data_IF_571251091802
#
_entry.id   IF_571251091802
#
_cell.length_a   1.000
_cell.length_b   1.000
_cell.length_c   1.000
_cell.angle_alpha   90.00
_cell.angle_beta   90.00
_cell.angle_gamma   90.00
#
_symmetry.space_group_name_H-M   'P 1'
#
loop_
_entity.id
_entity.type
_entity.pdbx_description
1 polymer ?
#
# COMPACT_ATOMS: atom_id res chain seq x y z
N UNK A 1 3.56 1.18 40.39
CA UNK A 1 4.04 0.96 38.91
C UNK A 1 3.03 1.34 38.54
N UNK A 2 2.30 2.96 37.63
CA UNK A 2 1.86 3.38 36.72
C UNK A 2 1.86 2.66 35.51
N UNK A 3 0.83 1.64 35.04
CA UNK A 3 1.05 1.31 33.35
C UNK A 3 1.14 2.20 32.77
N UNK A 4 2.10 2.51 31.93
CA UNK A 4 1.95 3.15 30.77
C UNK A 4 0.59 2.81 30.16
N UNK A 5 -0.32 3.47 29.78
CA UNK A 5 -1.19 4.11 28.84
C UNK A 5 -0.68 3.22 27.66
N UNK A 6 -1.34 2.52 27.33
CA UNK A 6 -0.77 2.17 25.32
C UNK A 6 -1.15 3.73 24.84
N UNK A 7 -0.10 4.16 24.27
CA UNK A 7 0.14 5.92 23.47
C UNK A 7 -1.13 5.01 22.27
N UNK A 8 -2.39 5.38 22.44
CA UNK A 8 -3.46 4.79 21.76
C UNK A 8 -3.04 5.33 19.89
N UNK A 9 -3.20 4.17 19.34
CA UNK A 9 -3.19 4.51 17.44
C UNK A 9 -4.18 4.28 16.87
N UNK A 10 -4.10 5.03 15.79
CA UNK A 10 -4.66 4.87 14.83
C UNK A 10 -3.94 3.68 14.28
N UNK A 11 -4.74 2.53 13.45
CA UNK A 11 -4.21 1.85 12.67
C UNK A 11 -3.99 1.97 11.38
N UNK A 12 -4.91 3.30 10.68
CA UNK A 12 -5.09 3.85 9.24
C UNK A 12 -4.48 5.52 9.63
N UNK A 13 -3.51 5.96 8.92
CA UNK A 13 -3.03 7.27 9.69
C UNK A 13 -3.03 7.83 7.74
N UNK A 14 -3.34 8.37 7.29
CA UNK A 14 -3.19 9.47 6.26
C UNK A 14 -2.37 10.43 6.67
N UNK A 15 -1.19 10.87 5.36
CA UNK A 15 -0.31 12.26 5.50
C UNK A 15 -1.24 13.39 4.97
N UNK A 16 -0.93 14.28 5.86
CA UNK A 16 -1.56 15.60 6.27
C UNK A 16 -1.34 16.56 4.51
N UNK A 17 -0.60 16.03 4.02
CA UNK A 17 0.31 16.95 2.70
C UNK A 17 0.93 15.93 1.52
N UNK A 18 0.56 15.79 0.64
CA UNK A 18 1.08 14.62 -0.31
C UNK A 18 2.29 14.52 -0.53
N UNK A 19 2.99 13.41 -0.36
CA UNK A 19 4.38 12.91 0.16
C UNK A 19 5.06 13.41 -1.36
N UNK A 20 4.72 13.43 -2.34
CA UNK A 20 4.98 13.26 -3.51
C UNK A 20 4.81 14.32 -4.27
N UNK A 21 5.39 15.39 -5.05
CA UNK A 21 4.82 15.98 -5.85
C UNK A 21 4.20 15.26 -7.25
N UNK A 22 3.16 16.30 -8.11
CA UNK A 22 2.79 15.62 -9.25
C UNK A 22 3.96 15.13 -10.19
N UNK A 23 4.86 16.12 -10.37
CA UNK A 23 6.22 15.65 -11.23
C UNK A 23 6.86 14.31 -10.50
N UNK A 24 7.03 14.31 -9.59
CA UNK A 24 7.63 13.08 -8.95
C UNK A 24 6.23 11.62 -9.09
N UNK A 25 5.57 11.92 -8.83
CA UNK A 25 4.02 10.82 -8.89
C UNK A 25 4.16 10.33 -10.61
N UNK A 26 5.00 11.19 -11.37
CA UNK A 26 4.89 11.24 -13.41
C UNK A 26 6.13 10.45 -13.18
N UNK A 27 7.10 11.03 -12.54
CA UNK A 27 8.71 10.19 -12.57
C UNK A 27 8.52 8.62 -11.99
N UNK A 28 7.57 8.12 -11.04
CA UNK A 28 7.13 6.75 -10.44
C UNK A 28 6.52 6.09 -11.09
N UNK A 29 5.61 6.79 -11.96
CA UNK A 29 4.41 5.85 -13.05
C UNK A 29 5.57 5.82 -14.22
N UNK A 30 6.48 6.67 -14.68
CA UNK A 30 7.49 6.45 -15.52
C UNK A 30 8.38 5.45 -15.49
N UNK A 31 8.48 4.66 -14.14
CA UNK A 31 9.77 4.13 -13.54
C UNK A 31 9.37 2.52 -13.95
N UNK A 32 7.79 2.74 -12.97
CA UNK A 32 7.04 1.46 -12.49
C UNK A 32 6.44 0.76 -14.38
N UNK A 33 6.19 1.76 -15.67
CA UNK A 33 5.79 1.12 -16.87
C UNK A 33 7.30 0.40 -17.56
N UNK A 34 8.39 0.93 -17.11
CA UNK A 34 9.94 0.86 -17.43
C UNK A 34 9.80 -1.03 -16.84
N UNK A 35 9.50 -1.06 -15.62
CA UNK A 35 9.39 -2.39 -15.50
C UNK A 35 8.62 -3.64 -16.54
N UNK A 36 9.17 -5.26 -15.66
CA UNK A 36 8.21 -6.02 -16.46
C UNK A 36 6.50 -6.08 -15.58
N UNK A 37 5.62 -5.83 -16.68
CA UNK A 37 4.34 -6.02 -15.95
C UNK A 37 4.24 -7.14 -15.79
N UNK A 38 3.29 -8.24 -14.73
CA UNK A 38 2.74 -9.02 -14.53
C UNK A 38 1.34 -8.70 -13.94
N UNK A 39 0.32 -9.85 -14.27
CA UNK A 39 -1.01 -10.05 -13.75
C UNK A 39 -0.94 -10.14 -12.23
N UNK A 40 -1.39 -9.11 -10.88
CA UNK A 40 -1.53 -9.34 -9.88
C UNK A 40 -2.10 -10.96 -9.06
N UNK A 41 -1.08 -11.47 -9.02
CA UNK A 41 -1.77 -12.83 -8.27
C UNK A 41 -2.11 -12.35 -6.87
N UNK A 42 -3.28 -13.74 -5.68
CA UNK A 42 -4.05 -13.47 -5.05
C UNK A 42 -3.23 -14.62 -3.94
N UNK A 43 -3.49 -14.27 -2.79
CA UNK A 43 -2.00 -15.00 -1.83
C UNK A 43 -1.00 -14.79 -1.90
N UNK A 44 -0.30 -14.77 -0.78
CA UNK A 44 1.15 -14.64 -1.28
C UNK A 44 2.21 -15.60 -1.73
N UNK A 45 3.51 -15.03 -1.65
CA UNK A 45 4.09 -15.90 -2.95
C UNK A 45 4.32 -16.80 -3.83
N UNK A 46 5.10 -17.91 -4.00
CA UNK A 46 4.64 -18.82 -5.74
C UNK A 46 3.41 -19.50 -5.44
N UNK A 47 2.83 -19.99 -4.19
CA UNK A 47 1.62 -20.54 -4.38
C UNK A 47 0.15 -19.30 -4.68
N UNK A 48 0.52 -17.62 -4.85
CA UNK A 48 -0.06 -17.14 -5.50
C UNK A 48 -0.88 -17.28 -7.04
N UNK A 49 -2.62 -17.23 -6.69
CA UNK A 49 -3.10 -17.81 -7.99
C UNK A 49 -3.52 -16.28 -8.62
N UNK A 50 -4.00 -16.67 -9.70
CA UNK A 50 -5.06 -15.72 -10.70
C UNK A 50 -6.18 -15.63 -10.48
N UNK A 51 -6.97 -14.80 -9.79
CA UNK A 51 -8.34 -15.18 -9.81
C UNK A 51 -8.89 -13.78 -9.69
N UNK A 52 -9.22 -13.47 -11.52
CA UNK A 52 -9.98 -12.70 -11.55
C UNK A 52 -11.21 -12.33 -11.16
N UNK A 53 -11.90 -12.84 -10.35
CA UNK A 53 -13.06 -13.01 -9.79
C UNK A 53 -12.71 -11.70 -8.13
N UNK A 54 -11.55 -11.75 -7.78
CA UNK A 54 -10.41 -11.13 -6.39
C UNK A 54 -10.06 -9.87 -7.01
N UNK A 55 -9.13 -10.47 -8.04
CA UNK A 55 -8.46 -8.77 -8.55
C UNK A 55 -8.16 -8.56 -9.52
N UNK A 56 -8.29 -7.48 -10.41
CA UNK A 56 -8.23 -7.20 -11.72
C UNK A 56 -7.58 -6.05 -11.84
N UNK A 57 -5.98 -6.29 -11.56
CA UNK A 57 -4.62 -5.07 -12.04
C UNK A 57 -3.76 -5.40 -12.68
N UNK A 58 -2.74 -4.66 -13.02
CA UNK A 58 -1.56 -4.87 -13.89
C UNK A 58 -0.97 -4.48 -12.70
N UNK A 59 0.31 -5.22 -11.89
CA UNK A 59 1.40 -4.51 -11.32
C UNK A 59 3.15 -4.94 -11.73
N UNK A 60 4.03 -3.65 -11.21
CA UNK A 60 5.21 -4.23 -11.76
C UNK A 60 5.94 -4.04 -10.22
N UNK A 61 7.50 -4.28 -10.57
CA UNK A 61 7.84 -3.64 -9.06
C UNK A 61 9.25 -2.75 -9.37
N UNK A 62 9.41 -1.72 -8.34
CA UNK A 62 10.28 -1.25 -9.18
C UNK A 62 11.76 -1.55 -7.78
N UNK A 63 12.32 -1.87 -8.35
CA UNK A 63 14.21 -2.15 -7.76
C UNK A 63 14.39 -0.80 -6.56
N UNK A 64 15.11 -1.03 -5.49
CA UNK A 64 15.46 -0.40 -4.77
C UNK A 64 16.32 0.90 -4.94
N UNK A 65 16.92 0.03 -6.01
CA UNK A 65 18.47 1.05 -6.92
C UNK A 65 17.91 1.98 -8.18
N UNK A 66 16.40 1.80 -8.58
CA UNK A 66 15.90 2.27 -9.92
C UNK A 66 15.51 3.59 -9.27
N UNK A 67 15.38 3.82 -8.23
CA UNK A 67 14.10 5.11 -7.35
C UNK A 67 14.49 5.50 -6.01
N UNK A 68 16.11 4.97 -5.61
CA UNK A 68 16.25 5.38 -4.12
C UNK A 68 16.10 6.73 -3.59
N UNK A 69 15.68 8.18 -4.05
CA UNK A 69 14.94 9.04 -3.67
C UNK A 69 13.55 8.92 -3.33
N UNK A 70 12.86 7.86 -3.85
CA UNK A 70 11.82 7.75 -3.32
C UNK A 70 11.54 6.83 -2.49
N UNK A 71 12.36 6.08 -2.53
CA UNK A 71 12.29 5.04 -1.38
C UNK A 71 12.92 5.78 0.41
N UNK A 72 13.97 6.78 0.06
CA UNK A 72 13.99 7.53 1.31
C UNK A 72 12.89 8.66 1.54
N UNK A 73 12.61 8.94 1.06
CA UNK A 73 11.27 9.67 1.43
C UNK A 73 10.16 8.96 2.02
N UNK A 74 9.75 7.75 1.55
CA UNK A 74 9.23 6.63 2.15
C UNK A 74 9.32 6.18 3.30
N UNK A 75 10.57 5.94 3.61
CA UNK A 75 11.20 5.47 4.78
C UNK A 75 11.29 6.52 5.81
N UNK A 76 11.82 7.62 5.63
CA UNK A 76 11.38 8.90 6.18
C UNK A 76 9.67 9.08 6.98
N UNK A 77 8.67 8.60 6.10
CA UNK A 77 7.44 8.81 6.44
C UNK A 77 7.12 7.64 7.25
N UNK A 78 7.44 6.22 6.94
CA UNK A 78 7.30 5.38 8.07
C UNK A 78 7.77 5.38 8.89
N UNK A 79 8.70 6.09 9.45
CA UNK A 79 9.35 6.76 10.88
C UNK A 79 8.68 7.49 11.40
N UNK A 80 7.91 8.50 10.73
CA UNK A 80 7.11 9.66 11.58
C UNK A 80 5.99 8.48 11.34
N UNK A 81 5.00 7.68 10.98
CA UNK A 81 3.69 7.34 10.93
C UNK A 81 3.86 6.07 11.85
N UNK A 82 5.40 5.43 11.90
CA UNK A 82 4.80 4.45 12.89
C UNK A 82 5.49 4.40 14.55
N UNK A 83 6.24 6.33 14.82
CA UNK A 83 6.35 6.61 15.92
C UNK A 83 5.01 7.41 16.38
N UNK A 84 4.31 8.15 15.39
CA UNK A 84 3.11 9.22 16.37
C UNK A 84 1.53 7.39 16.33
N UNK A 85 1.77 6.48 15.21
CA UNK A 85 0.55 6.04 15.10
C UNK A 85 0.84 4.27 14.95
N UNK A 86 1.54 3.73 14.96
CA UNK A 86 1.84 1.96 15.39
C UNK A 86 2.58 1.71 16.28
N UNK A 87 3.78 1.67 16.20
CA UNK A 87 4.64 1.64 17.60
C UNK A 87 5.09 0.45 17.37
N UNK A 88 5.09 0.02 15.86
CA UNK A 88 5.50 -1.72 15.86
C UNK A 88 7.57 -1.42 15.86
N UNK A 89 7.93 -2.48 16.46
CA UNK A 89 9.73 -2.62 16.90
C UNK A 89 10.15 -2.68 15.17
N UNK A 90 11.31 -2.43 15.39
CA UNK A 90 11.83 -3.29 14.03
C UNK A 90 11.32 -3.24 12.29
N UNK A 91 10.27 -2.62 12.57
CA UNK A 91 9.98 -2.13 11.05
C UNK A 91 10.46 -1.70 10.07
N UNK A 92 11.35 -2.08 8.99
CA UNK A 92 11.74 -1.60 7.98
C UNK A 92 11.36 -1.76 6.78
N UNK A 93 12.02 -1.18 5.15
CA UNK A 93 11.85 -1.44 4.05
C UNK A 93 12.13 -3.30 3.73
N UNK A 94 11.37 -4.18 3.41
CA UNK A 94 11.50 -5.34 3.00
C UNK A 94 11.23 -5.76 1.75
N UNK A 95 10.73 -5.13 1.20
CA UNK A 95 10.34 -5.23 -0.19
C UNK A 95 9.95 -4.22 -1.08
N UNK A 96 10.66 -4.59 -2.54
CA UNK A 96 10.30 -3.66 -3.65
C UNK A 96 8.85 -2.86 -3.44
N UNK A 97 8.74 -1.79 -4.28
CA UNK A 97 7.50 -0.99 -4.52
C UNK A 97 6.91 -1.36 -5.58
N UNK A 98 5.36 -1.96 -5.11
CA UNK A 98 4.85 -1.95 -6.34
C UNK A 98 4.01 -1.00 -6.96
N UNK A 99 4.43 -1.04 -8.24
CA UNK A 99 2.95 -0.03 -9.12
C UNK A 99 1.93 -0.53 -9.40
N UNK A 100 0.74 -0.29 -9.07
CA UNK A 100 -0.34 -1.21 -9.54
C UNK A 100 -1.10 -0.12 -10.74
N UNK A 101 -1.71 -0.50 -11.23
CA UNK A 101 -2.75 -0.21 -12.62
C UNK A 101 -3.95 -0.72 -12.52
N UNK A 102 -5.22 -0.19 -11.94
CA UNK A 102 -6.43 -0.42 -11.77
C UNK A 102 -6.99 0.32 -13.14
N UNK A 103 -7.21 -0.05 -14.23
CA UNK A 103 -7.81 -0.35 -15.59
C UNK A 103 -9.38 0.11 -14.95
N UNK A 104 -10.27 0.26 -16.07
CA UNK A 104 -11.75 0.81 -16.08
C UNK A 104 -12.47 -1.06 -15.71
N UNK A 105 -13.38 -1.24 -14.75
CA UNK A 105 -13.71 -2.20 -13.57
C UNK A 105 -12.49 -2.96 -13.27
N UNK A 106 -11.48 -2.68 -12.83
CA UNK A 106 -10.49 -3.12 -12.13
C UNK A 106 -10.37 -2.67 -10.75
N UNK A 107 -10.37 -3.87 -9.87
CA UNK A 107 -10.61 -3.78 -8.28
C UNK A 107 -9.54 -4.60 -7.96
N UNK A 108 -9.71 -4.71 -6.46
CA UNK A 108 -9.24 -5.97 -5.52
C UNK A 108 -10.23 -6.16 -4.42
N UNK A 109 -10.76 -6.89 -4.22
CA UNK A 109 -11.56 -7.20 -3.26
C UNK A 109 -11.36 -7.77 -1.90
N UNK A 110 -11.83 -7.42 -0.88
CA UNK A 110 -11.34 -7.63 0.67
C UNK A 110 -10.42 -8.84 0.58
N UNK A 111 -9.41 -8.12 1.80
CA UNK A 111 -8.31 -8.98 1.44
C UNK A 111 -7.35 -8.38 2.97
N UNK A 112 -6.49 -9.07 3.51
CA UNK A 112 -5.18 -8.47 4.29
C UNK A 112 -4.06 -9.06 3.93
N UNK A 113 -3.22 -7.79 4.11
CA UNK A 113 -1.85 -8.43 3.67
C UNK A 113 -0.68 -8.69 4.65
N UNK A 114 -1.22 -9.32 5.42
CA UNK A 114 -0.66 -10.10 6.55
C UNK A 114 -0.19 -11.13 6.28
N UNK A 115 1.48 -11.23 5.92
CA UNK A 115 1.83 -12.50 5.94
C UNK A 115 2.61 -13.74 6.34
N UNK A 116 1.89 -13.57 7.77
CA UNK A 116 2.39 -14.48 9.13
C UNK A 116 1.96 -15.81 9.04
N UNK A 117 1.38 -16.26 8.04
CA UNK A 117 1.49 -17.95 7.87
C UNK A 117 2.04 -18.18 6.61
N UNK A 118 2.95 -17.21 5.66
CA UNK A 118 3.70 -17.36 4.38
C UNK A 118 5.17 -17.40 4.83
N UNK A 119 5.41 -18.79 4.86
CA UNK A 119 7.45 -18.54 4.73
C UNK A 119 7.97 -19.61 6.26
N UNK A 120 8.97 -20.04 6.36
CA UNK A 120 9.78 -20.40 6.99
C UNK A 120 10.12 -19.96 7.98
N UNK A 121 9.45 -19.02 8.71
CA UNK A 121 9.72 -18.08 10.02
C UNK A 121 11.07 -17.30 9.76
N UNK A 122 11.79 -17.45 8.50
CA UNK A 122 12.79 -16.35 8.08
C UNK A 122 12.45 -14.89 7.25
N UNK A 123 11.14 -15.02 6.76
CA UNK A 123 11.03 -13.65 6.40
C UNK A 123 10.10 -12.85 7.35
N UNK A 124 10.48 -11.58 7.36
CA UNK A 124 9.80 -10.36 8.12
C UNK A 124 8.19 -10.22 7.64
N UNK A 125 7.68 -10.49 9.05
CA UNK A 125 6.14 -10.06 8.85
C UNK A 125 5.72 -9.37 8.57
N UNK A 126 4.93 -8.49 7.37
CA UNK A 126 4.41 -7.06 6.91
C UNK A 126 3.32 -6.74 8.33
N UNK A 127 4.22 -5.26 8.85
CA UNK A 127 3.59 -4.91 9.99
C UNK A 127 2.65 -3.78 9.27
N UNK A 128 3.03 -2.88 8.54
CA UNK A 128 2.94 -1.27 8.05
C UNK A 128 2.29 -2.12 6.44
N UNK A 129 1.00 -1.75 5.71
CA UNK A 129 0.84 -1.19 4.18
C UNK A 129 0.66 0.07 4.21
N UNK A 130 1.43 0.33 2.78
CA UNK A 130 1.10 2.04 2.82
C UNK A 130 0.39 1.78 1.07
N UNK A 131 -0.25 2.58 0.35
CA UNK A 131 -0.97 2.78 -0.39
C UNK A 131 -0.76 3.90 -0.57
N UNK A 132 -0.10 4.79 -1.42
CA UNK A 132 0.22 6.00 -2.29
C UNK A 132 -0.14 6.62 -3.62
N UNK A 133 -1.30 7.39 -3.67
CA UNK A 133 -2.01 7.68 -5.02
C UNK A 133 -1.34 8.31 -5.64
N UNK A 134 -0.98 7.87 -7.24
CA UNK A 134 0.10 8.11 -7.97
C UNK A 134 -0.94 9.25 -9.40
N UNK A 135 -2.18 8.78 -9.54
CA UNK A 135 -2.97 9.33 -10.47
C UNK A 135 -3.59 10.38 -10.10
N UNK A 136 -3.67 11.62 -10.67
CA UNK A 136 -4.30 12.69 -10.24
C UNK A 136 -6.32 12.25 -10.30
N UNK A 137 -7.22 12.85 -9.22
CA UNK A 137 -8.14 12.05 -8.91
C UNK A 137 -9.46 12.61 -9.84
N UNK A 138 -9.14 13.98 -10.71
CA UNK A 138 -9.53 14.70 -11.75
C UNK A 138 -9.28 13.24 -12.96
N UNK A 139 -8.92 12.18 -13.15
CA UNK A 139 -8.34 11.64 -13.92
C UNK A 139 -9.36 10.26 -14.31
N UNK A 140 -10.01 9.74 -12.68
CA UNK A 140 -10.64 8.43 -12.72
C UNK A 140 -11.75 8.80 -11.62
N UNK A 141 -12.65 7.57 -11.66
CA UNK A 141 -13.50 7.70 -10.38
C UNK A 141 -14.02 6.01 -10.16
N UNK A 142 -14.28 5.97 -8.61
CA UNK A 142 -14.46 4.68 -8.08
C UNK A 142 -13.36 4.80 -8.15
N UNK A 143 -12.45 3.37 -7.40
CA UNK A 143 -11.48 2.59 -6.84
C UNK A 143 -11.35 3.41 -5.87
N UNK A 144 -11.82 3.25 -4.72
CA UNK A 144 -12.43 3.51 -3.62
C UNK A 144 -11.64 3.04 -2.79
N UNK A 145 -10.22 2.89 -1.50
CA UNK A 145 -9.99 2.20 -0.85
C UNK A 145 -10.86 2.57 0.42
N UNK A 146 -11.21 1.21 0.90
CA UNK A 146 -11.97 1.05 1.89
C UNK A 146 -11.56 -0.09 3.12
N UNK A 147 -11.89 0.14 4.39
CA UNK A 147 -11.29 -0.60 5.79
C UNK A 147 -12.81 -1.50 6.58
N UNK A 148 -12.81 -2.39 6.36
CA UNK A 148 -13.66 -3.27 6.72
C UNK A 148 -14.64 -2.08 8.26
N UNK A 149 -12.83 -2.21 9.19
CA UNK A 149 -13.13 -1.66 10.57
C UNK A 149 -13.83 -0.23 10.67
N UNK A 150 -13.97 0.30 9.50
CA UNK A 150 -14.22 1.94 9.37
C UNK A 150 -16.03 2.15 8.64
N UNK A 151 -16.10 0.73 8.87
CA UNK A 151 -18.05 0.81 7.78
C UNK A 151 -17.69 0.57 6.39
N UNK A 152 -17.98 -0.08 5.95
CA UNK A 152 -18.36 -0.69 4.35
C UNK A 152 -18.39 0.18 3.28
N UNK A 153 -18.65 1.77 3.54
CA UNK A 153 -18.46 2.76 2.87
C UNK A 153 -18.32 4.17 3.28
N UNK A 154 -17.05 4.17 3.69
CA UNK A 154 -16.60 5.53 4.20
C UNK A 154 -14.68 5.13 3.48
N UNK A 155 -14.81 5.83 2.04
CA UNK A 155 -13.84 6.02 1.49
C UNK A 155 -13.31 7.28 1.98
N UNK A 156 -11.33 6.73 1.84
CA UNK A 156 -10.56 7.87 2.56
C UNK A 156 -9.83 8.51 0.83
N UNK A 157 -10.72 9.57 0.82
CA UNK A 157 -10.02 10.47 -0.32
C UNK A 157 -9.01 10.60 -0.32
N UNK A 158 -7.94 10.37 -1.57
CA UNK A 158 -6.86 10.94 -1.53
C UNK A 158 -6.18 11.76 -2.66
N UNK A 159 -5.29 12.97 -2.50
CA UNK A 159 -4.82 14.31 -3.18
C UNK A 159 -3.87 13.13 -3.87
N UNK A 160 -3.49 13.47 -5.58
CA UNK A 160 -2.21 12.82 -5.77
C UNK A 160 -1.23 13.14 -4.92
N UNK A 161 -0.02 11.74 -5.22
CA UNK A 161 0.88 12.01 -4.01
C UNK A 161 0.60 12.21 -2.35
N UNK A 162 -0.61 11.66 -2.62
CA UNK A 162 -0.63 11.32 -0.88
C UNK A 162 -0.77 9.70 -0.21
N UNK A 163 -0.60 9.58 0.90
CA UNK A 163 -0.10 7.68 1.18
C UNK A 163 -1.26 8.19 2.36
N UNK A 164 -1.93 6.90 2.46
CA UNK A 164 -2.33 5.74 3.55
C UNK A 164 -1.48 4.97 3.94
N UNK A 165 -0.85 4.99 5.22
CA UNK A 165 -0.38 3.44 6.04
C UNK A 165 -1.67 3.36 7.39
N UNK A 166 -1.55 1.71 6.72
CA UNK A 166 -1.97 0.88 7.91
C UNK A 166 -1.91 -0.24 8.07
N UNK A 167 -2.09 -0.42 9.30
CA UNK A 167 -1.35 -2.29 9.97
C UNK A 167 -2.05 -3.19 9.15
N UNK A 168 -1.31 -3.98 8.64
CA UNK A 168 -1.06 -5.02 7.52
C UNK A 168 -2.33 -6.02 7.71
N UNK A 169 -2.58 -6.10 8.92
CA UNK A 169 -3.61 -7.10 9.42
C UNK A 169 -5.21 -6.58 9.02
N UNK A 170 -5.00 -5.43 8.30
CA UNK A 170 -6.79 -4.53 8.65
C UNK A 170 -7.01 -5.12 6.98
N UNK A 171 -8.18 -5.09 7.49
CA UNK A 171 -9.20 -5.96 6.23
C UNK A 171 -9.66 -5.50 5.21
N UNK A 172 -9.00 -4.54 4.01
CA UNK A 172 -9.29 -3.64 3.32
C UNK A 172 -9.45 -4.06 1.60
N UNK A 173 -9.97 -3.43 0.70
CA UNK A 173 -10.01 -3.24 -0.56
C UNK A 173 -10.25 -2.38 -1.41
N UNK A 174 -10.06 -2.36 -3.06
CA UNK A 174 -9.96 -1.58 -3.76
C UNK A 174 -11.15 -1.53 -4.38
N UNK A 175 -12.03 -0.94 -4.31
CA UNK A 175 -13.28 -1.26 -5.30
C UNK A 175 -12.91 -0.72 -7.05
N UNK A 176 -14.10 -0.91 -7.65
CA UNK A 176 -14.02 -0.86 -8.65
C UNK A 176 -13.86 0.38 -9.64
N UNK A 177 -12.94 0.69 -10.28
CA UNK A 177 -12.71 1.52 -11.02
C UNK A 177 -14.18 1.90 -11.84
N UNK A 178 -14.63 3.19 -12.15
CA UNK A 178 -15.94 3.05 -12.82
C UNK A 178 -15.88 4.02 -14.45
N UNK A 179 -14.83 5.20 -14.38
CA UNK A 179 -13.94 5.36 -15.25
C UNK A 179 -12.67 6.21 -15.10
N UNK A 180 -11.90 5.92 -16.04
CA UNK A 180 -10.18 6.05 -16.53
C UNK A 180 -9.55 5.11 -15.79
N UNK A 181 -8.39 5.25 -15.41
CA UNK A 181 -7.10 4.53 -14.92
C UNK A 181 -6.81 5.12 -13.46
N UNK A 182 -6.84 4.27 -12.57
CA UNK A 182 -5.67 4.64 -11.01
C UNK A 182 -5.36 3.64 -11.06
N UNK A 183 -4.11 4.63 -10.76
CA UNK A 183 -2.63 4.46 -10.77
C UNK A 183 -1.73 4.60 -9.16
N UNK A 184 -1.33 3.45 -8.11
CA UNK A 184 -1.18 3.57 -7.05
C UNK A 184 0.74 3.19 -7.05
N UNK A 185 1.15 2.79 -5.96
CA UNK A 185 2.43 2.88 -5.29
C UNK A 185 2.13 2.19 -4.13
N UNK A 186 2.05 0.83 -4.60
CA UNK A 186 1.92 -0.02 -2.68
C UNK A 186 3.43 -0.07 -2.09
N UNK A 187 3.50 -0.39 -0.78
CA UNK A 187 4.37 -0.98 -0.10
C UNK A 187 3.88 -1.57 1.33
N UNK A 188 4.58 -2.44 1.22
CA UNK A 188 5.13 -3.36 2.23
C UNK A 188 6.33 -3.34 3.39
N UNK A 189 5.88 -3.23 5.08
CA UNK A 189 7.04 -3.10 5.93
C UNK A 189 7.40 -4.11 6.84
N UNK A 190 8.49 -4.68 6.78
CA UNK A 190 8.26 -5.91 7.49
C UNK A 190 9.21 -5.65 9.02
N UNK A 191 8.61 -6.80 9.76
CA UNK A 191 9.33 -6.30 11.25
C UNK A 191 10.19 -8.11 11.73
N UNK A 192 10.13 -7.85 13.01
CA UNK A 192 9.68 -9.68 13.63
C UNK A 192 8.57 -9.48 14.06
N UNK A 193 8.47 -11.05 14.57
CA UNK A 193 7.09 -11.43 14.94
C UNK A 193 5.89 -10.75 15.85
N UNK A 194 5.03 -11.02 15.58
CA UNK A 194 4.39 -10.18 17.12
C UNK A 194 4.06 -10.58 18.46
#
# INVERSE_FOLDING_TARGET
MIPRMPRWQSYVATTTQPIFTPEQCKMIIDAGHQCAPEQAKVGGGEAGKYDTKKRVTTISWIPFDKLPQMYKVIENQLSIVNLNHFYFDGVRLTEPAQFTVYPKKGFYDWHMDLNAFGGNGENPIRKISMTCLLSDPSEFTGGDLLFSEMGDNKPLPLKQGQAIFFASFLRHKVAPVKKGVRKSLVMWFGGPPF
#
